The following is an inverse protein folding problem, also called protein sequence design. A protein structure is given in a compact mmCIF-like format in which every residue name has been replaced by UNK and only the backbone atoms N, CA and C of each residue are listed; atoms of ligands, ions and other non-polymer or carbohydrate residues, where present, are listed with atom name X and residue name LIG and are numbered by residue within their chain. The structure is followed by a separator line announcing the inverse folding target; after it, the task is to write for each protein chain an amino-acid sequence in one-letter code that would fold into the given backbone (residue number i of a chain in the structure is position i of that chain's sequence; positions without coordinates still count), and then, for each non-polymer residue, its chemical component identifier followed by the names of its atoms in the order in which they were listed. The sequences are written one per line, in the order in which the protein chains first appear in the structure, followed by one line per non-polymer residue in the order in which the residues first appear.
data_IF_521959234399
#
_entry.id   IF_521959234399
#
_cell.length_a   1.000
_cell.length_b   1.000
_cell.length_c   1.000
_cell.angle_alpha   90.00
_cell.angle_beta   90.00
_cell.angle_gamma   90.00
#
_symmetry.space_group_name_H-M   'P 1'
#
loop_
_entity.id
_entity.type
_entity.pdbx_description
1 polymer ?
#
# COMPACT_ATOMS: atom_id res chain seq x y z
N UNK A 1 2.12 20.27 -4.10
CA UNK A 1 1.58 19.23 -4.57
C UNK A 1 2.46 17.79 -4.66
N UNK A 2 3.74 17.70 -4.45
CA UNK A 2 4.37 16.75 -3.88
C UNK A 2 4.53 16.59 -2.91
N UNK A 3 4.38 17.49 -1.46
CA UNK A 3 5.02 17.35 -0.20
C UNK A 3 3.48 16.76 -0.39
N UNK A 4 2.03 16.85 -0.37
CA UNK A 4 0.93 17.15 -0.13
C UNK A 4 0.13 15.26 -0.52
N UNK A 5 1.26 15.15 -1.43
CA UNK A 5 0.57 13.94 -2.22
C UNK A 5 1.20 13.02 -1.14
N UNK A 6 2.68 13.03 -0.61
CA UNK A 6 3.58 12.52 -0.14
C UNK A 6 3.04 12.19 1.51
N UNK A 7 2.63 13.87 1.72
CA UNK A 7 1.95 13.24 3.21
C UNK A 7 0.69 11.92 2.98
N UNK A 8 -0.54 12.08 2.48
CA UNK A 8 -1.24 11.65 2.25
C UNK A 8 -1.02 10.22 1.84
N UNK A 9 0.04 9.98 0.80
CA UNK A 9 0.77 8.73 0.83
C UNK A 9 1.41 8.02 2.33
N UNK A 10 2.16 8.30 2.91
CA UNK A 10 2.37 7.99 4.40
C UNK A 10 1.20 7.61 5.41
N UNK A 11 0.09 8.62 5.52
CA UNK A 11 -0.99 8.51 6.55
C UNK A 11 -1.66 7.03 6.16
N UNK A 12 -2.28 7.03 4.63
CA UNK A 12 -2.91 5.58 4.17
C UNK A 12 -1.97 4.87 4.41
N UNK A 13 -0.18 4.57 4.08
CA UNK A 13 0.24 3.60 4.43
C UNK A 13 0.35 3.11 5.74
N UNK A 14 0.24 4.31 6.58
CA UNK A 14 0.21 4.17 8.06
C UNK A 14 -1.36 3.00 8.53
N UNK A 15 -2.27 3.77 7.88
CA UNK A 15 -3.61 3.13 8.05
C UNK A 15 -3.50 1.82 7.68
N UNK A 16 -3.04 1.22 6.77
CA UNK A 16 -2.65 -0.03 6.25
C UNK A 16 -1.71 -0.77 7.38
N UNK A 17 -0.77 -0.38 7.98
CA UNK A 17 0.16 -0.93 8.49
C UNK A 17 -0.23 -1.54 9.85
N UNK A 18 -1.60 -0.66 10.38
CA UNK A 18 -2.34 -0.52 12.16
C UNK A 18 -2.78 -1.76 11.21
N UNK A 19 -4.12 -2.10 10.31
CA UNK A 19 -4.58 -3.56 9.76
C UNK A 19 -4.03 -4.28 9.52
N UNK A 20 -2.80 -4.91 9.14
CA UNK A 20 -1.88 -5.75 8.80
C UNK A 20 -1.50 -6.43 10.53
N UNK A 21 -0.87 -5.14 11.34
CA UNK A 21 -0.85 -5.46 12.52
C UNK A 21 -1.98 -6.05 13.65
N UNK A 22 -2.93 -5.28 13.75
CA UNK A 22 -3.99 -6.03 13.95
C UNK A 22 -4.56 -7.61 13.50
N UNK A 23 -4.25 -7.62 11.84
CA UNK A 23 -4.53 -9.17 11.56
C UNK A 23 -3.53 -10.50 12.22
N UNK A 24 -2.11 -9.89 11.96
CA UNK A 24 -1.32 -10.30 12.95
C UNK A 24 -1.50 -10.71 14.18
N UNK A 25 -2.18 -9.63 15.21
CA UNK A 25 -2.49 -10.28 16.99
C UNK A 25 -3.80 -11.08 16.52
N UNK A 26 -4.37 -11.59 15.49
CA UNK A 26 -5.75 -12.56 15.43
C UNK A 26 -6.70 -11.09 15.53
N UNK A 27 -7.36 -10.76 15.28
CA UNK A 27 -8.56 -9.66 15.60
C UNK A 27 -8.85 -10.14 14.20
N UNK A 28 -10.72 -9.80 14.39
CA UNK A 28 -11.24 -10.46 13.20
C UNK A 28 -11.77 -9.45 11.92
N UNK A 29 -10.36 -9.16 11.08
CA UNK A 29 -10.48 -7.87 10.68
C UNK A 29 -10.26 -8.34 9.43
N UNK A 30 -10.42 -9.74 8.66
CA UNK A 30 -9.69 -10.57 7.73
C UNK A 30 -10.21 -10.27 6.43
N UNK A 31 -11.82 -9.88 6.93
CA UNK A 31 -12.48 -9.47 5.30
C UNK A 31 -12.16 -8.06 4.82
N UNK A 32 -11.68 -7.74 5.19
CA UNK A 32 -10.85 -6.00 5.02
C UNK A 32 -9.32 -6.59 3.52
N UNK A 33 -9.18 -7.83 4.21
CA UNK A 33 -7.58 -8.28 3.17
C UNK A 33 -7.77 -10.11 2.62
N UNK A 34 -6.78 -10.45 2.00
CA UNK A 34 -6.64 -11.70 1.47
C UNK A 34 -8.08 -12.25 0.98
N UNK A 35 -8.63 -11.16 0.07
CA UNK A 35 -10.01 -11.88 -0.65
C UNK A 35 -10.81 -12.32 0.58
N UNK A 36 -10.52 -11.60 1.90
CA UNK A 36 -11.60 -11.45 2.89
C UNK A 36 -12.56 -12.90 2.92
N UNK A 37 -11.81 -14.15 2.92
CA UNK A 37 -11.99 -15.04 3.39
C UNK A 37 -12.04 -15.77 4.38
N UNK A 38 -11.27 -15.39 5.14
CA UNK A 38 -11.04 -14.87 6.65
C UNK A 38 -11.20 -14.60 7.59
N UNK A 39 -12.39 -14.32 8.67
CA UNK A 39 -11.99 -12.90 9.23
C UNK A 39 -10.72 -13.16 10.48
N UNK A 40 -10.87 -13.79 11.00
CA UNK A 40 -9.22 -14.46 11.68
C UNK A 40 -8.20 -15.15 10.71
N UNK A 41 -6.85 -14.59 10.24
CA UNK A 41 -6.40 -14.98 9.49
C UNK A 41 -5.64 -16.14 10.33
N UNK A 42 -5.28 -17.24 9.49
CA UNK A 42 -3.98 -18.45 9.62
C UNK A 42 -3.05 -17.93 9.68
N UNK A 43 -2.26 -18.79 10.32
CA UNK A 43 -0.42 -18.75 10.85
C UNK A 43 0.06 -18.36 9.54
N UNK A 44 -0.56 -18.96 8.13
CA UNK A 44 0.28 -18.47 6.58
C UNK A 44 -0.02 -16.88 6.56
N UNK A 45 -1.23 -16.44 6.50
CA UNK A 45 -1.86 -15.02 6.03
C UNK A 45 -1.23 -14.50 6.88
N UNK A 46 -1.20 -14.83 8.60
CA UNK A 46 -0.11 -13.58 9.63
C UNK A 46 1.07 -13.48 9.39
N UNK A 47 1.43 -14.92 8.74
CA UNK A 47 3.03 -14.26 7.85
C UNK A 47 3.18 -13.50 6.60
N UNK A 48 2.13 -13.57 6.27
CA UNK A 48 2.39 -12.53 4.87
C UNK A 48 1.68 -11.12 5.24
N UNK A 49 0.86 -10.91 5.90
CA UNK A 49 0.52 -9.77 6.77
C UNK A 49 1.74 -8.81 7.24
N UNK A 50 2.92 -9.70 8.36
CA UNK A 50 4.00 -9.22 8.42
C UNK A 50 5.01 -8.71 7.52
N UNK A 51 4.99 -9.85 6.51
CA UNK A 51 5.90 -9.36 5.22
C UNK A 51 5.32 -8.16 4.51
N UNK A 52 3.95 -7.73 4.81
CA UNK A 52 3.23 -6.52 4.19
C UNK A 52 3.43 -5.61 4.91
N UNK A 53 3.90 -5.44 5.97
CA UNK A 53 4.31 -3.98 7.10
C UNK A 53 6.03 -3.75 6.44
N UNK A 54 7.09 -5.01 6.27
CA UNK A 54 8.41 -4.88 5.45
C UNK A 54 7.90 -3.88 3.97
N UNK A 55 7.05 -4.47 3.05
CA UNK A 55 7.11 -3.58 1.81
C UNK A 55 6.55 -2.66 2.17
N UNK A 56 5.51 -1.89 3.14
CA UNK A 56 5.22 -0.74 3.30
C UNK A 56 6.24 0.08 3.50
N UNK A 57 7.38 -0.43 4.62
CA UNK A 57 8.15 0.66 4.67
C UNK A 57 8.97 0.73 3.88
N UNK A 58 9.52 -0.39 3.06
CA UNK A 58 10.12 -0.13 1.95
C UNK A 58 9.53 0.81 0.71
N UNK A 59 8.25 0.99 0.40
CA UNK A 59 7.42 1.45 -0.26
C UNK A 59 7.41 3.15 -0.14
N UNK A 60 7.46 3.49 1.62
CA UNK A 60 7.46 4.68 2.18
C UNK A 60 8.76 5.52 2.17
N UNK A 61 9.86 4.48 2.36
CA UNK A 61 11.15 4.89 1.86
C UNK A 61 11.34 5.56 0.39
N UNK A 62 10.66 4.38 -0.14
CA UNK A 62 10.66 4.89 -1.81
C UNK A 62 10.64 6.17 -2.13
N UNK A 63 9.14 6.47 -1.58
CA UNK A 63 8.43 7.79 -2.00
C UNK A 63 8.90 9.03 -1.30
N UNK A 64 9.43 8.92 -0.21
CA UNK A 64 9.85 9.50 0.30
C UNK A 64 11.65 10.50 -0.52
N UNK A 65 12.28 8.95 -0.79
CA UNK A 65 13.56 9.46 -1.79
C UNK A 65 13.15 9.87 -2.84
N UNK A 66 11.79 9.62 -3.51
CA UNK A 66 12.09 10.24 -4.78
C UNK A 66 11.07 11.73 -4.47
N UNK A 67 10.73 11.91 -3.36
CA UNK A 67 9.71 12.94 -3.46
C UNK A 67 11.01 14.27 -2.97
N UNK A 68 12.56 13.73 -2.72
CA UNK A 68 13.69 13.74 -2.41
C UNK A 68 13.73 14.70 -0.44
N UNK A 69 13.42 14.34 0.40
CA UNK A 69 13.19 14.46 1.45
C UNK A 69 14.77 13.30 1.85
N UNK A 70 14.57 12.06 1.31
CA UNK A 70 16.02 11.91 1.70
C UNK A 70 16.93 11.11 0.56
N UNK A 71 17.72 10.57 0.81
CA UNK A 71 18.62 10.34 -0.54
C UNK A 71 18.19 8.96 -1.41
N UNK A 72 19.38 8.99 -2.09
CA UNK A 72 18.84 7.53 -2.64
C UNK A 72 19.79 7.88 -4.33
N UNK A 73 19.67 6.60 -4.99
CA UNK A 73 20.23 6.62 -6.58
C UNK A 73 19.16 7.21 -7.60
N UNK A 74 19.43 7.99 -7.96
CA UNK A 74 18.20 8.96 -9.01
C UNK A 74 17.28 8.14 -9.92
N UNK A 75 18.59 7.17 -10.48
CA UNK A 75 18.20 6.15 -11.70
C UNK A 75 17.00 4.88 -11.35
N UNK A 76 17.46 4.72 -10.39
CA UNK A 76 16.58 3.26 -9.85
C UNK A 76 15.68 3.94 -9.02
N UNK A 77 15.63 5.04 -8.23
CA UNK A 77 14.14 5.86 -7.64
C UNK A 77 13.28 6.15 -8.37
N UNK A 78 13.90 6.49 -9.92
CA UNK A 78 12.59 6.70 -10.62
C UNK A 78 11.95 5.55 -11.47
N UNK A 79 13.35 4.36 -11.94
CA UNK A 79 12.46 3.61 -12.18
C UNK A 79 11.26 2.90 -11.16
N UNK A 80 12.23 2.42 -9.82
CA UNK A 80 10.90 1.38 -8.82
C UNK A 80 9.80 2.56 -8.51
N UNK A 81 9.58 3.81 -8.58
CA UNK A 81 8.77 4.47 -8.40
C UNK A 81 7.66 4.29 -9.41
N UNK A 82 7.71 4.40 -10.88
CA UNK A 82 6.94 3.84 -11.88
C UNK A 82 6.70 2.69 -11.56
N UNK A 83 7.51 1.13 -11.41
CA UNK A 83 7.08 0.05 -11.17
C UNK A 83 5.88 0.22 -9.90
N UNK A 84 6.36 0.71 -8.95
CA UNK A 84 5.17 0.87 -7.97
C UNK A 84 4.09 1.64 -8.47
N UNK A 85 4.05 2.03 -8.83
CA UNK A 85 2.90 2.75 -9.81
C UNK A 85 1.89 1.66 -10.43
N UNK A 86 2.74 0.67 -11.55
CA UNK A 86 2.07 -0.50 -11.46
C UNK A 86 1.76 -1.31 -11.39
N UNK A 87 2.37 -1.65 -9.71
CA UNK A 87 2.00 -2.19 -8.73
C UNK A 87 0.63 -2.03 -7.89
N UNK A 88 0.31 -0.54 -7.74
CA UNK A 88 -0.90 0.20 -7.36
C UNK A 88 -2.03 -0.34 -7.91
N UNK A 89 -1.88 0.03 -9.26
CA UNK A 89 -3.13 -0.22 -10.64
C UNK A 89 -3.12 -1.49 -10.54
N UNK A 90 -2.29 -2.74 -10.67
CA UNK A 90 -2.92 -3.90 -10.21
C UNK A 90 -3.75 -4.51 -9.13
N UNK A 91 -3.74 -3.42 -8.29
CA UNK A 91 -3.93 -3.79 -6.61
C UNK A 91 -5.31 -2.93 -6.89
N UNK A 92 -5.57 -1.74 -7.60
CA UNK A 92 -6.55 -1.43 -8.24
C UNK A 92 -7.60 -2.84 -8.47
N UNK A 93 -7.41 -3.12 -9.39
CA UNK A 93 -8.34 -3.77 -9.89
C UNK A 93 -8.12 -5.14 -9.06
N UNK A 94 -7.01 -5.69 -8.51
CA UNK A 94 -7.35 -7.25 -7.99
C UNK A 94 -8.69 -6.91 -6.58
N UNK A 95 -8.20 -5.16 -5.95
CA UNK A 95 -9.17 -5.14 -4.95
C UNK A 95 -10.94 -5.12 -5.35
N UNK A 96 -10.82 -4.33 -6.87
CA UNK A 96 -12.22 -3.84 -7.54
C UNK A 96 -12.73 -5.39 -7.60
N UNK A 97 -12.18 -6.14 -8.21
CA UNK A 97 -12.95 -7.67 -8.45
C UNK A 97 -12.94 -8.57 -7.33
N UNK A 98 -12.40 -8.22 -5.89
CA UNK A 98 -12.93 -9.21 -4.89
C UNK A 98 -14.47 -9.57 -4.41
N UNK A 99 -14.34 -10.55 -4.13
CA UNK A 99 -15.54 -11.25 -4.10
C UNK A 99 -16.50 -10.58 -2.24
N UNK A 100 -15.08 -10.15 -1.35
CA UNK A 100 -15.21 -9.17 -0.30
C UNK A 100 -16.22 -7.92 -0.68
N UNK A 101 -16.87 -7.93 -0.23
CA UNK A 101 -17.66 -6.63 -0.52
C UNK A 101 -16.66 -5.15 0.41
N UNK A 102 -16.73 -5.61 1.52
CA UNK A 102 -15.85 -4.69 2.73
C UNK A 102 -14.09 -4.28 1.99
N UNK A 103 -13.42 -5.21 1.03
CA UNK A 103 -12.50 -5.38 1.05
C UNK A 103 -12.46 -4.37 0.08
N UNK A 104 -13.68 -5.00 -1.04
CA UNK A 104 -13.78 -3.92 -2.21
C UNK A 104 -14.02 -2.67 -2.44
N UNK A 105 -14.78 -2.61 -1.43
CA UNK A 105 -15.44 -0.86 -0.98
C UNK A 105 -14.70 -0.03 -0.37
N UNK A 106 -13.48 -0.87 0.93
CA UNK A 106 -12.46 0.08 1.31
C UNK A 106 -11.19 -0.05 0.82
N UNK A 107 -10.62 -1.34 -0.43
CA UNK A 107 -9.18 -1.38 -0.56
C UNK A 107 -9.27 -0.29 -2.24
N UNK A 108 -10.67 -0.60 -2.73
CA UNK A 108 -10.44 -0.20 -4.06
C UNK A 108 -9.59 1.23 -4.10
N UNK A 109 -10.51 2.37 -3.22
CA UNK A 109 -10.37 3.73 -2.86
C UNK A 109 -9.29 3.40 -2.28
N UNK A 110 -8.82 3.21 -1.29
CA UNK A 110 -7.13 3.06 -0.77
C UNK A 110 -6.39 2.84 -1.75
N UNK A 111 -6.27 1.82 -2.44
CA UNK A 111 -5.40 1.38 -4.08
C UNK A 111 -5.44 2.70 -4.53
N UNK A 112 -6.86 3.41 -5.45
CA UNK A 112 -6.95 4.26 -6.00
C UNK A 112 -5.46 5.78 -5.46
N UNK A 113 -6.22 5.82 -4.04
CA UNK A 113 -5.48 7.22 -3.61
C UNK A 113 -3.76 6.71 -3.62
N UNK A 114 -3.40 5.55 -3.59
CA UNK A 114 -2.16 5.32 -2.94
C UNK A 114 -1.39 5.85 -4.71
N UNK A 115 -2.20 5.58 -5.78
CA UNK A 115 -2.15 5.07 -7.05
C UNK A 115 -1.68 6.80 -7.56
N UNK A 116 -2.66 7.45 -7.16
CA UNK A 116 -2.20 8.85 -7.28
C UNK A 116 -1.32 9.53 -7.02
N UNK A 117 -1.38 9.34 -5.27
CA UNK A 117 0.02 10.24 -5.00
C UNK A 117 1.35 9.65 -5.66
N UNK A 118 1.14 8.73 -5.50
CA UNK A 118 2.16 7.71 -6.87
C UNK A 118 2.86 8.65 -7.87
N UNK A 119 1.42 8.57 -8.69
CA UNK A 119 1.81 9.48 -9.59
C UNK A 119 2.00 10.83 -9.21
N UNK A 120 1.84 11.56 -8.48
CA UNK A 120 1.80 13.08 -8.69
C UNK A 120 3.28 12.80 -8.34
N UNK A 121 4.11 12.18 -7.49
CA UNK A 121 5.38 12.02 -7.19
C UNK A 121 5.81 11.59 -8.46
N UNK A 122 5.71 10.69 -9.13
CA UNK A 122 6.67 10.43 -9.90
C UNK A 122 6.66 11.44 -10.85
N UNK A 123 5.69 12.26 -11.38
CA UNK A 123 5.73 13.48 -12.64
C UNK A 123 6.52 14.54 -11.95
N UNK A 124 6.63 14.64 -10.98
CA UNK A 124 7.30 16.08 -10.06
C UNK A 124 9.15 15.62 -10.69
N UNK A 125 9.31 16.61 -10.98
CA UNK A 125 10.89 16.99 -11.20
C UNK A 125 11.57 17.16 -9.91
#
# INVERSE_FOLDING_TARGET
MTYFALGGALVVLAALAVLQMLLICGLPFGRFAWGGQREVLPAKLRVGSAVSLVIYSAIAVLLLSRAGVIGGDATFVRIATWALLGYFGVGIVMNAISRSRPERYTMTPVATMLALATLVIALAD
#
